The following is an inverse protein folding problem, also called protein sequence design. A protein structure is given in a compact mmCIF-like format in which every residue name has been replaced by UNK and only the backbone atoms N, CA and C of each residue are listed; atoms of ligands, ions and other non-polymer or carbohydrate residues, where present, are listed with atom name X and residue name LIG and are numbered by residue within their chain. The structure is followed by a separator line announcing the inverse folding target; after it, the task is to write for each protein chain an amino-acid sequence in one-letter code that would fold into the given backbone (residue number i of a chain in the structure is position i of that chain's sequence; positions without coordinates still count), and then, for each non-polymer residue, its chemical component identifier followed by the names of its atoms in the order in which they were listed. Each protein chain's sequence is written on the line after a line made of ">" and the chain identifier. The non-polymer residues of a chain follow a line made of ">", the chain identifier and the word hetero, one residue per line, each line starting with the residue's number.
data_IF_636388197075
#
_entry.id   IF_636388197075
#
_cell.length_a   1.000
_cell.length_b   1.000
_cell.length_c   1.000
_cell.angle_alpha   90.00
_cell.angle_beta   90.00
_cell.angle_gamma   90.00
#
_symmetry.space_group_name_H-M   'P 1'
#
loop_
_entity.id
_entity.type
_entity.pdbx_description
1 polymer ?
#
# COMPACT_ATOMS: atom_id res chain seq x y z
N UNK A 1 -4.74 -6.79 -14.68
CA UNK A 1 -4.21 -5.71 -13.14
C UNK A 1 -3.79 -4.60 -13.32
N UNK A 2 -4.31 -3.57 -12.76
CA UNK A 2 -4.21 -1.72 -12.97
C UNK A 2 -2.78 -1.54 -13.36
N UNK A 3 -1.91 -1.81 -12.70
CA UNK A 3 -0.73 -1.99 -13.63
C UNK A 3 0.00 -2.40 -14.62
N UNK A 4 -0.74 -3.31 -15.11
CA UNK A 4 -0.18 -3.65 -16.75
C UNK A 4 -0.73 -3.17 -17.85
N UNK A 5 -2.26 -2.76 -17.53
CA UNK A 5 -3.20 -2.69 -18.37
C UNK A 5 -3.76 -0.91 -18.23
N UNK A 6 -2.67 -0.32 -17.85
CA UNK A 6 -2.92 1.43 -17.82
C UNK A 6 -3.21 1.90 -18.95
N UNK A 7 -3.94 2.86 -19.15
CA UNK A 7 -4.23 3.20 -20.38
C UNK A 7 -3.28 4.51 -20.87
N UNK A 8 -2.38 4.92 -20.04
CA UNK A 8 -1.20 5.49 -20.00
C UNK A 8 0.14 4.68 -20.45
N UNK A 9 0.47 4.75 -21.54
CA UNK A 9 1.79 3.79 -21.70
C UNK A 9 3.16 3.95 -20.94
N UNK A 10 3.12 5.37 -20.87
CA UNK A 10 4.13 5.53 -19.90
C UNK A 10 4.48 5.73 -18.24
N UNK A 11 2.99 4.76 -18.08
CA UNK A 11 2.43 4.03 -16.52
C UNK A 11 2.25 2.87 -16.40
N UNK A 12 2.06 2.02 -17.80
CA UNK A 12 2.15 0.45 -17.94
C UNK A 12 3.61 0.26 -17.89
N UNK A 13 3.28 -0.96 -16.68
CA UNK A 13 4.79 -1.18 -16.59
C UNK A 13 4.61 -2.98 -17.06
N UNK A 14 5.99 -3.21 -17.82
CA UNK A 14 5.80 -4.66 -18.67
C UNK A 14 6.32 -5.58 -17.71
N UNK A 15 7.15 -5.38 -16.31
CA UNK A 15 7.22 -5.72 -15.41
C UNK A 15 7.38 -4.59 -14.27
N UNK A 16 6.61 -5.41 -12.79
CA UNK A 16 6.05 -5.06 -11.65
C UNK A 16 6.96 -3.38 -11.52
N UNK A 17 5.84 -2.25 -11.49
CA UNK A 17 6.35 -1.08 -10.87
C UNK A 17 7.10 -0.94 -9.92
N UNK A 18 7.84 -1.08 -9.73
CA UNK A 18 9.14 -0.66 -8.48
C UNK A 18 9.41 1.10 -8.70
N UNK A 19 9.23 1.64 -9.18
CA UNK A 19 9.68 2.83 -9.43
C UNK A 19 8.54 4.00 -9.48
N UNK A 20 7.46 3.83 -9.64
CA UNK A 20 6.62 4.94 -9.68
C UNK A 20 5.30 4.47 -9.68
N UNK A 21 5.01 4.01 -8.61
CA UNK A 21 3.61 3.90 -7.69
C UNK A 21 2.51 4.71 -7.88
N UNK A 22 2.85 6.04 -7.53
CA UNK A 22 1.96 6.80 -7.16
C UNK A 22 1.44 7.56 -8.33
N UNK A 23 2.29 7.41 -9.52
CA UNK A 23 1.85 8.13 -10.85
C UNK A 23 0.96 6.63 -11.54
N UNK A 24 0.84 5.91 -11.43
CA UNK A 24 0.31 4.37 -11.66
C UNK A 24 -0.84 4.44 -11.24
N UNK A 25 -0.64 4.61 -9.74
CA UNK A 25 -1.97 3.99 -9.22
C UNK A 25 -3.14 5.05 -8.81
N UNK A 26 -4.30 4.80 -9.33
CA UNK A 26 -5.17 6.14 -9.52
C UNK A 26 -5.69 6.63 -8.55
N UNK A 27 -5.86 5.96 -7.07
CA UNK A 27 -6.22 6.23 -6.04
C UNK A 27 -5.28 6.42 -5.05
N UNK A 28 -4.06 6.31 -5.20
CA UNK A 28 -2.65 6.72 -4.59
C UNK A 28 -2.08 8.29 -5.27
N UNK A 29 -2.32 8.19 -6.45
CA UNK A 29 -1.64 8.96 -7.17
C UNK A 29 -2.62 10.90 -6.55
N UNK A 30 -3.93 10.58 -6.91
CA UNK A 30 -5.04 11.38 -6.51
C UNK A 30 -5.12 12.35 -4.86
N UNK A 31 -4.84 11.15 -4.08
CA UNK A 31 -4.72 11.68 -2.62
C UNK A 31 -3.62 12.66 -2.58
N UNK A 32 -4.15 13.21 -1.48
CA UNK A 32 -3.34 15.00 -1.16
C UNK A 32 -2.64 14.63 0.09
N UNK A 33 -1.69 15.13 0.29
CA UNK A 33 -0.67 15.05 1.33
C UNK A 33 -1.64 15.30 2.97
N UNK A 34 -1.98 16.22 2.96
CA UNK A 34 -3.43 16.21 4.03
C UNK A 34 -4.35 15.17 4.35
N UNK A 35 -4.95 14.59 3.19
CA UNK A 35 -5.35 13.09 3.64
C UNK A 35 -4.62 12.26 4.02
N UNK A 36 -3.04 12.24 3.36
CA UNK A 36 -2.32 11.01 3.64
C UNK A 36 -1.92 11.08 5.43
N UNK A 37 -1.69 12.27 5.49
CA UNK A 37 -1.29 12.70 7.04
C UNK A 37 -2.45 12.65 7.90
N UNK A 38 -3.77 13.09 7.65
CA UNK A 38 -4.64 12.64 8.55
C UNK A 38 -4.93 11.22 8.84
N UNK A 39 -5.10 10.25 7.74
CA UNK A 39 -5.35 8.95 7.70
C UNK A 39 -4.28 8.38 9.23
N UNK A 40 -3.10 8.35 8.51
CA UNK A 40 -1.47 8.17 9.21
C UNK A 40 -2.15 8.65 10.51
N UNK A 41 -2.44 9.82 10.99
CA UNK A 41 -2.57 10.12 12.29
C UNK A 41 -3.34 9.70 12.99
N UNK A 42 -4.77 9.68 12.34
CA UNK A 42 -5.78 8.93 12.75
C UNK A 42 -5.39 7.07 13.27
N UNK A 43 -4.54 6.68 12.35
CA UNK A 43 -4.45 5.37 12.49
C UNK A 43 -3.05 5.20 13.27
N UNK A 44 -2.45 6.09 14.07
CA UNK A 44 -1.60 6.17 14.69
C UNK A 44 -0.37 5.16 14.35
N UNK A 45 0.19 5.81 12.84
CA UNK A 45 0.91 5.40 11.75
C UNK A 45 2.22 6.37 11.79
N UNK A 46 3.50 5.99 11.76
CA UNK A 46 4.86 7.35 11.97
C UNK A 46 5.16 6.51 10.77
N UNK A 47 6.07 7.51 10.38
CA UNK A 47 6.70 6.88 8.79
C UNK A 47 7.74 8.13 8.85
N UNK A 48 8.82 7.15 8.83
CA UNK A 48 10.40 8.24 9.10
C UNK A 48 11.32 7.62 7.44
N UNK A 49 11.41 8.39 6.25
CA UNK A 49 12.08 8.39 5.38
C UNK A 49 13.97 8.24 5.84
N UNK A 50 14.12 6.87 5.93
CA UNK A 50 15.87 7.00 5.86
C UNK A 50 16.44 7.02 3.94
N UNK A 51 17.24 8.17 4.23
CA UNK A 51 17.56 8.68 2.58
C UNK A 51 16.66 9.66 1.67
N UNK A 52 15.97 10.32 2.36
CA UNK A 52 15.36 10.94 1.51
C UNK A 52 14.03 10.57 0.52
N UNK A 53 13.99 9.39 0.29
CA UNK A 53 12.86 9.39 -0.79
C UNK A 53 11.42 9.25 0.14
N UNK A 54 10.70 10.12 -0.48
CA UNK A 54 9.18 10.26 0.49
C UNK A 54 8.61 8.57 0.39
N UNK A 55 8.28 8.55 1.28
CA UNK A 55 7.61 7.54 1.61
C UNK A 55 6.17 7.34 0.41
N UNK A 56 5.49 6.48 0.37
CA UNK A 56 4.48 6.01 -0.61
C UNK A 56 3.56 6.08 0.48
N UNK A 57 2.33 6.82 -0.22
CA UNK A 57 0.95 7.06 0.04
C UNK A 57 0.15 5.16 0.96
N UNK A 58 -0.16 5.35 1.73
CA UNK A 58 -0.89 4.01 1.94
C UNK A 58 -2.38 3.68 1.44
N UNK A 59 -2.18 2.60 1.61
CA UNK A 59 -3.45 1.32 0.83
C UNK A 59 -4.56 1.70 1.85
N UNK A 60 -5.86 2.03 1.75
CA UNK A 60 -7.13 2.14 2.49
C UNK A 60 -7.66 0.83 2.18
N UNK A 61 -7.62 0.53 1.39
CA UNK A 61 -8.35 -0.89 1.03
C UNK A 61 -7.53 -1.96 0.60
N UNK A 62 -8.48 -3.22 0.48
CA UNK A 62 -7.31 -3.86 -0.41
C UNK A 62 -7.34 -4.23 -1.78
N UNK A 63 -8.64 -3.49 -2.61
CA UNK A 63 -8.70 -3.48 -3.72
C UNK A 63 -7.86 -2.03 -4.48
N UNK A 64 -7.49 -1.56 -3.26
CA UNK A 64 -6.49 -0.74 -4.05
C UNK A 64 -4.73 -0.93 -4.42
N UNK A 65 -4.57 -2.11 -3.72
CA UNK A 65 -3.11 -3.16 -4.05
C UNK A 65 -3.49 -3.94 -5.25
N UNK A 66 -2.17 -4.53 -5.95
CA UNK A 66 -2.17 -5.05 -7.11
C UNK A 66 -2.30 -6.70 -6.51
N UNK A 67 -2.42 -6.63 -5.97
CA UNK A 67 -2.38 -8.37 -5.04
C UNK A 67 -3.43 -9.35 -5.99
N UNK A 68 -3.49 -10.11 -6.15
CA UNK A 68 -4.17 -10.86 -7.18
C UNK A 68 -5.50 -11.35 -6.72
N UNK A 69 -6.73 -11.73 -6.83
CA UNK A 69 -8.04 -11.46 -6.64
C UNK A 69 -8.13 -12.65 -5.43
N UNK A 70 -7.77 -13.78 -5.43
CA UNK A 70 -7.67 -14.64 -4.32
C UNK A 70 -7.05 -13.99 -2.86
N UNK A 71 -5.91 -12.57 -2.68
CA UNK A 71 -5.68 -12.21 -1.77
C UNK A 71 -7.04 -11.85 -1.01
N UNK A 72 -7.79 -10.92 -2.03
CA UNK A 72 -8.95 -10.21 -1.46
C UNK A 72 -9.75 -11.26 -1.07
N UNK A 73 -10.22 -12.27 -1.48
CA UNK A 73 -11.17 -13.25 -0.93
C UNK A 73 -10.78 -13.81 0.17
N UNK A 74 -9.79 -14.14 0.09
CA UNK A 74 -9.11 -14.83 1.50
C UNK A 74 -8.85 -13.77 2.69
N UNK A 75 -8.81 -12.66 2.37
CA UNK A 75 -8.78 -11.23 3.25
C UNK A 75 -10.30 -11.04 3.58
N UNK A 76 -11.36 -11.27 2.56
CA UNK A 76 -13.23 -11.19 2.93
C UNK A 76 -12.96 -12.27 4.11
N UNK A 77 -12.68 -13.38 3.62
CA UNK A 77 -12.57 -14.76 4.53
C UNK A 77 -12.14 -14.40 5.87
N UNK A 78 -11.28 -14.12 6.10
CA UNK A 78 -10.44 -13.87 7.51
C UNK A 78 -10.47 -12.73 8.74
N UNK A 79 -11.11 -11.68 7.92
CA UNK A 79 -11.16 -10.33 8.40
C UNK A 79 -12.19 -9.57 8.22
N UNK A 80 -13.20 -10.10 7.75
CA UNK A 80 -15.24 -10.15 7.48
C UNK A 80 -15.18 -8.80 6.42
N UNK A 81 -16.67 -8.25 5.98
CA UNK A 81 -16.91 -8.20 4.41
C UNK A 81 -16.31 -6.27 4.02
N UNK A 82 -16.32 -6.17 5.26
CA UNK A 82 -15.52 -4.17 5.57
C UNK A 82 -14.04 -4.45 5.53
N UNK A 83 -13.30 -5.67 5.10
CA UNK A 83 -11.59 -6.03 6.23
C UNK A 83 -10.96 -4.75 5.10
N UNK A 84 -10.43 -4.05 5.71
CA UNK A 84 -9.35 -3.30 5.50
C UNK A 84 -8.07 -3.54 5.98
N UNK A 85 -6.90 -3.00 5.28
CA UNK A 85 -5.38 -3.71 5.90
C UNK A 85 -5.59 -3.22 7.38
N UNK A 86 -4.90 -3.87 8.45
CA UNK A 86 -3.82 -3.09 9.31
C UNK A 86 -3.09 -1.87 9.14
N UNK A 87 -3.49 -1.11 10.27
CA UNK A 87 -2.42 0.00 9.70
C UNK A 87 -1.09 0.07 9.32
N UNK A 88 -0.10 -1.14 9.82
CA UNK A 88 0.69 -1.39 9.41
C UNK A 88 1.33 -2.45 8.00
N UNK A 89 0.04 -3.15 7.76
CA UNK A 89 0.10 -3.46 6.36
C UNK A 89 -0.19 -2.23 5.19
N UNK A 90 -1.42 -1.45 5.37
CA UNK A 90 -1.64 -0.32 4.86
C UNK A 90 -0.44 0.37 4.37
N UNK A 91 0.38 1.04 5.32
CA UNK A 91 1.68 1.39 4.91
C UNK A 91 2.84 0.53 4.30
N UNK A 92 3.00 -0.55 4.91
CA UNK A 92 4.58 -1.33 4.66
C UNK A 92 4.05 -2.09 3.29
N UNK A 93 3.00 -2.35 2.52
CA UNK A 93 2.63 -2.54 1.56
C UNK A 93 2.88 -1.33 0.24
N UNK A 94 2.52 -0.48 0.00
CA UNK A 94 3.26 0.08 -1.11
C UNK A 94 4.47 0.70 -0.72
N UNK A 95 5.32 1.02 0.61
CA UNK A 95 7.00 0.61 0.79
C UNK A 95 7.11 0.08 0.34
N UNK A 96 6.92 -1.40 0.12
CA UNK A 96 7.72 -3.07 -0.22
C UNK A 96 7.44 -2.95 -1.86
N UNK A 97 6.17 -2.67 -2.43
CA UNK A 97 6.01 -2.81 -3.77
C UNK A 97 7.03 -1.61 -4.42
N UNK A 98 6.89 -0.43 -3.90
CA UNK A 98 8.04 0.71 -4.12
C UNK A 98 9.64 0.20 -3.91
N UNK A 99 9.58 -0.96 -4.07
CA UNK A 99 11.31 -1.69 -3.57
C UNK A 99 11.69 -0.69 -2.64
N UNK A 100 11.62 -0.09 -1.13
CA UNK A 100 12.32 -0.05 -0.50
C UNK A 100 12.31 -0.97 1.00
N UNK A 101 13.34 -0.85 1.39
CA UNK A 101 13.66 -1.57 2.45
C UNK A 101 12.73 -1.20 3.58
N UNK A 102 12.03 -1.98 4.27
CA UNK A 102 10.91 -1.86 5.38
C UNK A 102 11.38 -2.57 6.66
N UNK A 103 11.61 -1.20 7.93
CA UNK A 103 11.53 -1.44 8.90
C UNK A 103 10.41 -1.20 9.48
N UNK A 104 9.51 -1.87 10.02
CA UNK A 104 8.22 -1.93 10.80
C UNK A 104 8.23 -2.61 11.82
N UNK A 105 7.81 -1.36 12.76
CA UNK A 105 7.06 -1.33 14.38
C UNK A 105 5.51 -1.32 14.74
N UNK A 106 5.55 -2.59 15.69
CA UNK A 106 3.96 -2.50 15.62
C UNK A 106 3.89 -3.36 16.57
N UNK A 107 2.62 -3.52 17.78
CA UNK A 107 2.35 -4.24 18.51
C UNK A 107 2.17 -5.78 17.85
N UNK A 108 2.40 -6.95 19.03
CA UNK A 108 1.52 -8.40 18.70
C UNK A 108 0.19 -8.51 17.96
N UNK A 109 -0.03 -8.72 17.17
CA UNK A 109 -1.25 -9.19 16.49
C UNK A 109 -1.80 -8.18 15.75
N UNK A 110 -0.68 -7.21 15.28
CA UNK A 110 -0.81 -6.30 14.16
C UNK A 110 -0.90 -6.58 12.71
N UNK A 111 -0.66 -7.88 12.51
CA UNK A 111 -0.39 -8.54 11.29
C UNK A 111 0.51 -8.33 10.41
N UNK A 112 1.45 -8.04 11.00
CA UNK A 112 2.75 -7.69 10.66
C UNK A 112 3.41 -9.06 9.51
N UNK A 113 3.07 -9.78 9.97
CA UNK A 113 3.21 -10.79 8.98
C UNK A 113 2.47 -11.04 7.74
N UNK A 114 1.59 -10.81 7.99
CA UNK A 114 0.95 -10.33 6.26
C UNK A 114 1.08 -9.43 5.46
N UNK A 115 2.32 -8.16 5.66
CA UNK A 115 2.24 -7.14 5.80
C UNK A 115 3.99 -7.37 4.99
N UNK A 116 4.73 -8.67 5.27
CA UNK A 116 5.55 -8.89 4.62
C UNK A 116 5.34 -9.97 3.06
N UNK A 117 4.65 -10.90 3.59
CA UNK A 117 4.18 -12.16 2.68
C UNK A 117 3.73 -11.36 1.32
#
# INVERSE_FOLDING_TARGET
>A
DFYYEHPAPSLQCEEFCWGNLEAAHPVLGARTVDEVEAYRLEHGISVEAVRGRAPPKPFQAFSETSFPAFVEEVAHELFTTDAVPFPVQAQVWPCALAGADVVAVAPTGSGKTLAFL
#
